data_IF_455491857106
#
_entry.id   IF_455491857106
#
_cell.length_a   1.000
_cell.length_b   1.000
_cell.length_c   1.000
_cell.angle_alpha   90.00
_cell.angle_beta   90.00
_cell.angle_gamma   90.00
#
_symmetry.space_group_name_H-M   'P 1'
#
loop_
_entity.id
_entity.type
_entity.pdbx_description
1 polymer ?
#
# COMPACT_ATOMS: atom_id res chain seq x y z
N UNK A 1 -42.14 8.58 -2.02
CA UNK A 1 -41.51 9.81 -2.70
C UNK A 1 -39.66 9.66 -3.19
N UNK A 2 -39.41 8.74 -3.85
CA UNK A 2 -37.94 8.20 -4.01
C UNK A 2 -37.49 8.78 -5.35
N UNK A 3 -38.35 10.08 -6.14
CA UNK A 3 -38.03 9.73 -7.70
C UNK A 3 -37.01 10.82 -7.51
N UNK A 4 -36.66 11.46 -7.11
CA UNK A 4 -36.28 13.28 -6.94
C UNK A 4 -34.76 13.57 -6.91
N UNK A 5 -33.81 12.11 -6.32
CA UNK A 5 -32.29 12.16 -5.87
C UNK A 5 -31.91 12.00 -7.35
N UNK A 6 -32.22 11.28 -8.67
CA UNK A 6 -31.24 11.18 -9.51
C UNK A 6 -31.25 11.53 -10.22
N UNK A 7 -31.90 12.74 -10.80
CA UNK A 7 -32.29 14.01 -11.57
C UNK A 7 -31.10 15.12 -11.20
N UNK A 8 -30.85 15.35 -10.24
CA UNK A 8 -29.38 16.22 -9.87
C UNK A 8 -27.81 15.94 -9.97
N UNK A 9 -27.71 14.58 -10.35
CA UNK A 9 -26.73 14.15 -10.86
C UNK A 9 -26.30 14.31 -11.70
N UNK A 10 -25.19 15.75 -11.80
CA UNK A 10 -24.84 16.16 -13.39
C UNK A 10 -23.47 15.01 -14.12
N UNK A 11 -24.92 15.12 -15.25
CA UNK A 11 -23.75 14.02 -16.10
C UNK A 11 -22.24 14.22 -16.42
N UNK A 12 -21.07 13.67 -16.08
CA UNK A 12 -19.75 13.61 -16.05
C UNK A 12 -19.15 14.16 -17.14
N UNK A 13 -18.51 14.32 -17.90
CA UNK A 13 -17.96 14.92 -18.93
C UNK A 13 -17.11 13.78 -19.72
N UNK A 14 -16.93 14.52 -20.85
CA UNK A 14 -16.46 13.19 -21.28
C UNK A 14 -14.75 12.97 -20.89
N UNK A 15 -14.16 14.08 -20.37
CA UNK A 15 -12.71 13.44 -20.03
C UNK A 15 -12.80 12.58 -18.64
N UNK A 16 -13.90 12.80 -17.69
CA UNK A 16 -14.03 12.00 -16.68
C UNK A 16 -14.58 10.30 -16.92
N UNK A 17 -15.03 10.52 -17.85
CA UNK A 17 -15.66 9.02 -18.49
C UNK A 17 -14.27 8.43 -19.45
N UNK A 18 -13.40 9.32 -19.86
CA UNK A 18 -12.45 8.81 -20.68
C UNK A 18 -11.63 8.27 -19.33
N UNK A 19 -11.34 9.04 -18.22
CA UNK A 19 -10.31 8.71 -17.32
C UNK A 19 -11.16 7.49 -16.62
N UNK A 20 -12.08 7.35 -16.38
CA UNK A 20 -12.86 6.12 -15.62
C UNK A 20 -12.89 4.72 -16.50
N UNK A 21 -12.95 4.92 -17.24
CA UNK A 21 -12.06 3.52 -18.37
C UNK A 21 -10.98 3.34 -18.23
N UNK A 22 -10.29 4.30 -19.30
CA UNK A 22 -9.06 4.06 -19.07
C UNK A 22 -8.39 3.31 -17.60
N UNK A 23 -8.53 3.81 -16.34
CA UNK A 23 -8.40 3.29 -14.87
C UNK A 23 -9.04 1.67 -14.71
N UNK A 24 -10.36 1.76 -15.19
CA UNK A 24 -10.44 0.58 -15.28
C UNK A 24 -9.78 -0.42 -16.04
N UNK A 25 -9.93 -0.34 -17.29
CA UNK A 25 -8.78 -1.72 -18.19
C UNK A 25 -7.45 -1.44 -17.41
N UNK A 26 -6.98 -0.73 -16.70
CA UNK A 26 -5.63 -0.74 -16.67
C UNK A 26 -5.89 -1.65 -15.33
N UNK A 27 -6.96 -1.14 -14.70
CA UNK A 27 -6.98 -2.38 -13.30
C UNK A 27 -7.12 -3.90 -13.50
N UNK A 28 -8.09 -4.01 -15.37
CA UNK A 28 -8.17 -5.13 -15.19
C UNK A 28 -6.84 -6.03 -16.17
N UNK A 29 -6.14 -4.94 -16.56
CA UNK A 29 -4.60 -5.89 -16.91
C UNK A 29 -3.81 -5.94 -16.44
N UNK A 30 -3.86 -5.39 -15.18
CA UNK A 30 -3.07 -5.81 -14.11
C UNK A 30 -3.04 -6.81 -13.10
N UNK A 31 -2.30 -8.29 -13.44
CA UNK A 31 -2.97 -9.68 -12.45
C UNK A 31 -3.05 -9.21 -10.84
N UNK A 32 -4.03 -9.19 -9.98
CA UNK A 32 -3.61 -8.67 -8.95
C UNK A 32 -2.45 -8.94 -8.03
N UNK A 33 -2.27 -10.63 -7.88
CA UNK A 33 -0.66 -11.08 -7.65
C UNK A 33 0.69 -10.25 -8.04
N UNK A 34 0.34 -10.25 -9.67
CA UNK A 34 1.71 -9.49 -9.97
C UNK A 34 1.63 -7.90 -9.78
N UNK A 35 0.83 -7.95 -9.71
CA UNK A 35 0.97 -6.24 -8.74
C UNK A 35 0.90 -5.97 -7.22
N UNK A 36 0.72 -6.70 -6.40
CA UNK A 36 1.05 -6.81 -5.36
C UNK A 36 2.30 -6.79 -4.96
N UNK A 37 3.06 -8.15 -5.69
CA UNK A 37 4.09 -8.55 -5.51
C UNK A 37 5.37 -7.45 -6.16
N UNK A 38 4.91 -6.39 -6.85
CA UNK A 38 5.89 -5.24 -7.14
C UNK A 38 5.15 -4.35 -6.42
N UNK A 39 4.23 -4.10 -5.95
CA UNK A 39 4.06 -3.07 -4.89
C UNK A 39 4.67 -2.96 -3.48
N UNK A 40 4.76 -4.18 -2.90
CA UNK A 40 5.91 -4.58 -1.86
C UNK A 40 7.33 -4.45 -2.39
N UNK A 41 7.71 -4.97 -3.67
CA UNK A 41 9.14 -5.12 -4.14
C UNK A 41 9.95 -3.68 -4.04
N UNK A 42 8.81 -2.87 -5.00
CA UNK A 42 8.82 -1.33 -4.44
C UNK A 42 8.73 -0.88 -2.93
N UNK A 43 8.14 -1.11 -2.57
CA UNK A 43 7.89 -0.58 -0.79
C UNK A 43 9.14 -1.10 -0.30
N UNK A 44 9.75 -1.91 -0.51
CA UNK A 44 11.09 -2.19 0.19
C UNK A 44 11.98 -1.55 0.19
N UNK A 45 11.90 -1.48 -1.42
CA UNK A 45 12.89 -0.59 -2.45
C UNK A 45 12.94 0.59 -1.92
N UNK A 46 11.98 1.47 -1.52
CA UNK A 46 11.99 2.77 -0.96
C UNK A 46 12.14 2.68 0.16
N UNK A 47 11.44 1.73 1.13
CA UNK A 47 11.99 2.03 2.42
C UNK A 47 13.39 1.83 2.90
N UNK A 48 14.13 0.84 1.78
CA UNK A 48 15.93 0.65 1.87
C UNK A 48 16.44 2.45 2.06
N UNK A 49 15.99 2.87 1.38
CA UNK A 49 16.79 4.53 0.78
C UNK A 49 16.34 5.44 1.92
N UNK A 50 14.92 4.87 2.86
CA UNK A 50 14.81 6.09 4.31
C UNK A 50 16.29 6.02 5.10
N UNK A 51 16.29 6.98 5.94
CA UNK A 51 17.66 6.74 6.82
C UNK A 51 16.99 6.11 7.90
N UNK A 52 17.73 5.58 8.92
CA UNK A 52 17.19 5.07 9.72
C UNK A 52 16.70 6.09 11.15
N UNK A 53 15.74 6.27 11.56
CA UNK A 53 15.33 6.76 12.35
C UNK A 53 15.02 6.20 13.72
N UNK A 54 16.09 6.36 14.62
CA UNK A 54 15.95 5.48 16.15
C UNK A 54 14.53 6.31 16.75
N UNK A 55 13.66 5.84 17.47
CA UNK A 55 12.72 6.22 18.69
C UNK A 55 13.35 7.16 19.48
N UNK A 56 12.58 8.33 19.74
CA UNK A 56 12.98 9.52 20.36
C UNK A 56 13.51 9.29 21.81
N UNK A 57 14.58 9.49 22.24
CA UNK A 57 15.00 9.03 23.10
C UNK A 57 15.87 7.78 23.48
N UNK A 58 16.05 7.17 22.27
CA UNK A 58 16.96 5.93 22.09
C UNK A 58 18.31 5.99 21.18
N UNK A 59 19.33 5.96 21.56
CA UNK A 59 20.47 5.43 20.62
C UNK A 59 19.79 4.68 19.75
N UNK A 60 20.73 5.30 18.07
CA UNK A 60 20.64 4.87 17.10
C UNK A 60 21.12 3.03 17.08
N UNK A 61 22.26 2.72 17.81
CA UNK A 61 22.69 1.26 18.02
C UNK A 61 22.17 0.65 18.60
N UNK A 62 21.36 0.90 20.33
CA UNK A 62 20.20 0.46 20.97
C UNK A 62 19.02 0.10 20.14
N UNK A 63 18.51 1.12 19.27
CA UNK A 63 17.85 1.01 18.38
C UNK A 63 17.84 -0.06 17.87
N UNK A 64 18.73 -0.11 16.64
CA UNK A 64 18.89 -1.59 15.73
C UNK A 64 18.46 -2.92 16.68
N UNK A 65 19.78 -3.16 17.35
CA UNK A 65 19.89 -4.14 18.31
C UNK A 65 18.27 -4.78 18.23
N UNK A 66 17.50 -3.98 19.36
CA UNK A 66 15.74 -4.00 19.60
C UNK A 66 15.01 -4.57 17.92
N UNK A 67 15.02 -3.96 17.53
CA UNK A 67 14.90 -4.03 15.85
C UNK A 67 15.24 -5.54 14.79
N UNK A 68 16.51 -6.11 15.39
CA UNK A 68 16.72 -7.30 14.90
C UNK A 68 16.22 -8.30 15.93
N UNK A 69 16.37 -8.12 17.06
CA UNK A 69 15.71 -8.89 17.98
C UNK A 69 14.31 -9.41 18.41
N UNK A 70 13.45 -8.23 18.10
CA UNK A 70 12.03 -8.22 18.07
C UNK A 70 11.62 -9.04 16.69
N UNK A 71 12.58 -9.02 15.48
CA UNK A 71 12.05 -9.22 14.47
C UNK A 71 12.26 -11.19 13.99
N UNK A 72 13.62 -11.46 14.84
CA UNK A 72 14.04 -13.35 15.18
C UNK A 72 13.20 -13.48 15.93
N UNK A 73 12.36 -13.12 17.16
CA UNK A 73 11.16 -13.41 18.11
C UNK A 73 9.94 -13.69 16.98
N UNK A 74 9.47 -12.87 15.92
CA UNK A 74 8.44 -13.01 15.17
C UNK A 74 8.49 -13.90 14.07
N UNK A 75 10.12 -14.44 13.75
CA UNK A 75 9.67 -15.42 12.43
C UNK A 75 9.91 -16.94 13.52
N UNK A 76 10.15 -16.87 14.62
CA UNK A 76 10.19 -18.10 15.54
C UNK A 76 8.73 -18.51 15.90
N UNK A 77 7.51 -17.73 16.03
CA UNK A 77 6.32 -17.82 16.56
C UNK A 77 5.89 -18.10 14.95
N UNK A 78 5.75 -18.17 13.55
CA UNK A 78 5.19 -18.40 12.60
C UNK A 78 5.73 -19.92 12.21
N UNK A 79 6.24 -20.60 12.50
CA UNK A 79 6.54 -21.52 11.95
C UNK A 79 5.58 -22.64 12.23
N UNK A 80 4.56 -22.78 13.26
CA UNK A 80 3.67 -23.41 14.11
C UNK A 80 2.39 -24.25 12.79
N UNK A 81 2.74 -24.71 12.00
CA UNK A 81 1.87 -25.67 11.18
C UNK A 81 2.26 -26.86 10.43
#
# INVERSE_FOLDING_TARGET
MIESALTQIPAPDAQAVAQALITFIAGMTVPTRYGIERMEGFGRAVASKLPYMAPPGMDAETAMQQAVEKQADSDTDNGGT
#
